data_IF_220601164585
#
_entry.id   IF_220601164585
#
_cell.length_a   1.000
_cell.length_b   1.000
_cell.length_c   1.000
_cell.angle_alpha   90.00
_cell.angle_beta   90.00
_cell.angle_gamma   90.00
#
_symmetry.space_group_name_H-M   'P 1'
#
loop_
_entity.id
_entity.type
_entity.pdbx_description
1 polymer ?
#
# COMPACT_ATOMS: atom_id res chain seq x y z
N UNK A 1 -4.70 19.86 7.33
CA UNK A 1 -3.67 20.08 8.09
C UNK A 1 -3.96 18.55 8.91
N UNK A 2 -5.16 18.32 9.66
CA UNK A 2 -5.50 17.48 10.41
C UNK A 2 -5.38 15.60 9.66
N UNK A 3 -5.97 16.06 8.49
CA UNK A 3 -6.05 15.16 7.51
C UNK A 3 -5.12 14.59 6.83
N UNK A 4 -4.20 15.57 6.74
CA UNK A 4 -2.93 14.98 5.90
C UNK A 4 -1.55 14.68 6.73
N UNK A 5 -1.87 14.37 8.32
CA UNK A 5 -1.10 13.87 8.94
C UNK A 5 -2.07 12.21 9.25
N UNK A 6 -2.75 12.44 9.86
CA UNK A 6 -4.23 11.04 9.65
C UNK A 6 -3.53 10.10 8.44
N UNK A 7 -3.98 10.23 7.16
CA UNK A 7 -3.19 10.07 5.82
C UNK A 7 -1.53 9.85 6.06
N UNK A 8 -1.12 10.43 6.28
CA UNK A 8 0.37 9.74 6.95
C UNK A 8 0.48 9.03 7.59
N UNK A 9 0.08 8.63 8.72
CA UNK A 9 0.13 7.50 9.75
C UNK A 9 -0.41 6.56 9.53
N UNK A 10 -1.71 6.78 8.73
CA UNK A 10 -2.42 5.54 8.10
C UNK A 10 -1.35 4.65 7.33
N UNK A 11 -0.83 5.48 6.50
CA UNK A 11 -0.02 5.00 5.50
C UNK A 11 1.13 3.85 6.01
N UNK A 12 1.80 4.63 7.16
CA UNK A 12 2.63 4.34 7.48
C UNK A 12 2.59 2.97 8.22
N UNK A 13 1.49 3.36 8.85
CA UNK A 13 1.06 1.88 9.85
C UNK A 13 0.51 0.86 8.86
N UNK A 14 -0.69 1.25 7.57
CA UNK A 14 -0.73 -0.33 6.83
C UNK A 14 0.35 -0.89 6.48
N UNK A 15 1.29 -0.16 5.75
CA UNK A 15 2.84 -0.66 5.38
C UNK A 15 3.74 -1.87 6.46
N UNK A 16 3.67 -1.09 7.41
CA UNK A 16 4.20 -1.64 8.23
C UNK A 16 3.30 -2.60 9.41
N UNK A 17 2.23 -2.95 9.07
CA UNK A 17 1.05 -3.69 9.53
C UNK A 17 1.26 -5.09 8.28
N UNK A 18 1.43 -4.97 6.89
CA UNK A 18 1.59 -5.86 6.18
C UNK A 18 2.95 -6.45 6.50
N UNK A 19 4.15 -6.05 6.68
CA UNK A 19 5.21 -6.61 7.07
C UNK A 19 5.01 -7.58 8.62
N UNK A 20 4.45 -7.09 9.85
CA UNK A 20 3.83 -7.44 10.63
C UNK A 20 3.64 -8.93 10.38
N UNK A 21 2.19 -9.17 9.33
CA UNK A 21 1.68 -10.13 9.07
C UNK A 21 2.44 -11.52 8.59
N UNK A 22 3.38 -10.72 7.74
CA UNK A 22 4.33 -11.56 7.05
C UNK A 22 4.95 -12.18 7.76
N UNK A 23 5.87 -11.70 9.06
CA UNK A 23 6.54 -12.20 10.11
C UNK A 23 5.43 -13.41 11.25
N UNK A 24 4.57 -12.65 11.42
CA UNK A 24 3.19 -13.66 12.03
C UNK A 24 2.98 -14.81 11.59
N UNK A 25 3.39 -15.08 9.67
CA UNK A 25 2.76 -15.85 9.56
C UNK A 25 1.19 -16.19 8.94
N UNK A 26 0.69 -14.87 8.54
CA UNK A 26 -0.68 -14.76 8.13
C UNK A 26 -0.27 -15.41 7.03
N UNK A 27 -1.36 -15.87 6.85
CA UNK A 27 -1.35 -16.98 5.05
C UNK A 27 -1.29 -16.42 4.34
N UNK A 28 -2.50 -15.88 4.02
CA UNK A 28 -2.56 -14.87 2.61
C UNK A 28 -1.49 -14.11 2.41
N UNK A 29 -0.56 -13.41 3.28
CA UNK A 29 0.45 -12.62 3.40
C UNK A 29 1.55 -13.38 2.98
N UNK A 30 1.72 -14.71 3.34
CA UNK A 30 2.84 -15.27 3.39
C UNK A 30 2.88 -15.76 1.69
N UNK A 31 1.18 -16.60 1.48
CA UNK A 31 1.16 -16.89 0.05
C UNK A 31 1.70 -16.06 -1.15
N UNK A 32 1.63 -14.59 -0.57
CA UNK A 32 1.81 -13.37 -1.64
C UNK A 32 3.24 -13.05 -1.33
N UNK A 33 4.02 -13.53 -0.48
CA UNK A 33 5.75 -13.31 -0.75
C UNK A 33 6.51 -14.26 -0.65
N UNK A 34 6.06 -15.44 -0.41
CA UNK A 34 7.19 -16.70 -0.31
C UNK A 34 8.06 -16.91 -1.60
N UNK A 35 7.28 -16.40 -2.82
CA UNK A 35 8.56 -17.13 -3.76
C UNK A 35 8.31 -15.72 -4.45
N UNK A 36 8.15 -14.48 -4.12
CA UNK A 36 8.43 -13.34 -4.82
C UNK A 36 10.09 -13.15 -5.33
N UNK A 37 10.53 -12.41 -5.95
CA UNK A 37 11.89 -11.89 -6.24
C UNK A 37 11.50 -10.66 -5.55
N UNK A 38 13.18 -10.11 -5.10
CA UNK A 38 13.22 -9.03 -4.79
C UNK A 38 12.33 -8.02 -5.74
N UNK A 39 11.56 -7.22 -4.88
CA UNK A 39 10.45 -6.44 -5.81
C UNK A 39 10.07 -5.37 -4.74
N UNK A 40 9.70 -4.16 -5.19
CA UNK A 40 9.07 -2.70 -4.46
C UNK A 40 7.99 -2.85 -4.78
N UNK A 41 7.03 -2.40 -3.82
CA UNK A 41 5.19 -2.04 -3.78
C UNK A 41 5.51 -0.83 -3.23
N UNK A 42 5.08 0.65 -4.02
CA UNK A 42 5.60 1.90 -3.72
C UNK A 42 4.14 2.03 -3.39
N UNK A 43 3.52 3.28 -2.03
CA UNK A 43 2.42 3.74 -2.01
C UNK A 43 2.99 5.17 -2.33
N UNK A 44 2.08 6.68 -2.86
CA UNK A 44 2.19 7.44 -3.14
C UNK A 44 1.32 8.65 -2.87
N UNK A 45 0.91 9.55 -2.29
CA UNK A 45 0.11 10.66 -2.58
C UNK A 45 0.29 12.28 -3.41
N UNK A 46 -0.13 12.00 -4.42
CA UNK A 46 0.39 13.16 -5.10
C UNK A 46 0.11 14.50 -4.28
N UNK A 47 0.27 15.38 -5.00
CA UNK A 47 1.63 15.78 -5.81
C UNK A 47 2.75 15.42 -4.88
N UNK A 48 2.52 16.31 -3.96
CA UNK A 48 4.00 16.38 -2.75
C UNK A 48 3.60 15.75 -1.32
N UNK A 49 2.94 14.54 -1.19
CA UNK A 49 2.41 13.86 -0.35
C UNK A 49 3.23 12.92 0.36
N UNK A 50 3.01 12.85 0.97
CA UNK A 50 3.33 11.26 2.23
C UNK A 50 3.71 10.47 1.32
N UNK A 51 4.57 9.43 1.30
CA UNK A 51 4.83 7.84 0.44
C UNK A 51 5.39 6.73 1.83
N UNK A 52 4.82 5.35 1.65
CA UNK A 52 5.82 4.55 2.14
C UNK A 52 5.98 3.31 1.12
N UNK A 53 6.53 2.15 1.36
CA UNK A 53 6.77 1.31 0.47
C UNK A 53 7.41 -0.05 1.34
N UNK A 54 6.43 -1.27 0.46
CA UNK A 54 6.88 -2.11 1.25
C UNK A 54 8.12 -3.03 0.20
N UNK A 55 9.51 -3.68 0.80
CA UNK A 55 10.10 -4.28 -0.25
C UNK A 55 10.02 -5.62 -0.17
N UNK A 56 9.58 -6.44 -0.85
CA UNK A 56 9.42 -7.88 -0.69
C UNK A 56 10.40 -8.63 -1.32
N UNK A 57 11.32 -9.81 -1.02
CA UNK A 57 12.19 -10.60 -1.42
C UNK A 57 12.71 -11.82 -0.63
N UNK A 58 11.35 -12.91 -1.16
CA UNK A 58 11.63 -14.02 -1.04
C UNK A 58 11.14 -14.86 0.61
N UNK A 59 9.56 -14.28 0.58
CA UNK A 59 9.31 -14.49 1.95
C UNK A 59 9.59 -13.66 3.01
N UNK A 60 10.26 -12.66 2.73
CA UNK A 60 11.05 -11.50 3.64
C UNK A 60 10.72 -10.24 3.36
N UNK A 61 10.07 -9.42 4.53
CA UNK A 61 9.75 -8.22 4.06
C UNK A 61 10.33 -7.09 4.99
N UNK A 62 10.12 -5.45 4.62
CA UNK A 62 11.11 -4.12 4.80
C UNK A 62 9.93 -3.12 4.69
N UNK A 63 9.31 -2.53 5.38
CA UNK A 63 8.71 -1.35 5.65
C UNK A 63 9.21 -0.26 5.27
N UNK A 64 9.12 1.13 4.40
CA UNK A 64 10.05 2.03 4.69
C UNK A 64 9.14 3.24 4.37
N UNK A 65 9.31 4.71 4.82
CA UNK A 65 8.50 5.61 4.25
C UNK A 65 9.39 6.27 3.39
N UNK A 66 8.76 6.80 2.82
CA UNK A 66 8.95 8.08 1.89
C UNK A 66 8.94 7.16 0.24
N UNK A 67 9.69 7.67 -0.94
CA UNK A 67 9.86 6.96 -1.91
C UNK A 67 10.95 6.08 -1.79
N UNK A 68 10.93 5.11 -2.61
CA UNK A 68 11.84 3.85 -2.59
C UNK A 68 12.86 4.52 -4.48
N UNK A 69 14.44 4.98 -4.16
CA UNK A 69 14.55 5.28 -4.97
C UNK A 69 15.66 4.86 -5.50
N UNK A 70 16.07 3.56 -5.02
CA UNK A 70 17.52 2.77 -5.93
C UNK A 70 17.04 1.96 -7.45
N UNK A 71 15.55 1.73 -7.28
CA UNK A 71 15.24 1.20 -8.54
C UNK A 71 13.83 1.37 -8.46
N UNK A 72 12.98 1.17 -9.71
CA UNK A 72 11.57 1.26 -10.00
C UNK A 72 10.81 0.58 -9.56
N UNK A 73 9.42 0.44 -8.70
CA UNK A 73 8.69 -0.11 -8.74
C UNK A 73 8.14 -0.41 -9.04
N UNK A 74 8.13 -1.85 -8.28
CA UNK A 74 7.02 -3.50 -9.25
C UNK A 74 5.70 -3.05 -9.72
N UNK A 75 5.11 -2.25 -8.58
CA UNK A 75 3.82 -2.05 -8.42
C UNK A 75 3.63 -0.11 -7.53
N UNK A 76 3.27 0.86 -8.19
CA UNK A 76 3.32 1.71 -7.56
C UNK A 76 1.37 2.16 -7.42
N UNK A 77 1.11 2.53 -6.27
CA UNK A 77 -0.35 2.62 -5.82
C UNK A 77 -0.03 4.39 -5.67
N UNK A 78 -1.00 5.14 -6.69
CA UNK A 78 -0.59 6.83 -6.80
C UNK A 78 -2.16 7.04 -6.58
N UNK A 79 -2.41 7.40 -5.15
CA UNK A 79 -3.76 8.83 -4.17
C UNK A 79 -3.34 9.85 -5.44
N UNK A 80 -4.63 10.27 -5.90
CA UNK A 80 -4.36 11.78 -6.51
C UNK A 80 -4.30 12.82 -5.62
N UNK A 81 -5.24 12.55 -4.42
CA UNK A 81 -5.02 13.76 -3.44
C UNK A 81 -4.90 13.01 -2.05
N UNK A 82 -4.67 13.78 -1.01
CA UNK A 82 -4.72 13.45 0.18
C UNK A 82 -6.30 13.17 0.51
N UNK A 83 -7.15 14.26 0.29
CA UNK A 83 -8.72 13.35 0.08
C UNK A 83 -9.02 12.04 -0.38
N UNK A 84 -8.57 12.00 -1.63
CA UNK A 84 -8.56 10.68 -2.28
C UNK A 84 -7.59 9.77 -1.38
N UNK A 85 -6.89 9.96 -0.52
CA UNK A 85 -6.10 8.53 0.00
C UNK A 85 -6.99 8.57 1.29
N UNK A 86 -7.25 9.41 1.87
CA UNK A 86 -8.60 9.44 2.88
C UNK A 86 -9.62 8.77 3.17
N UNK A 87 -10.18 8.41 1.81
CA UNK A 87 -11.54 8.35 1.32
C UNK A 87 -11.03 6.50 1.32
N UNK A 88 -10.12 6.25 0.45
CA UNK A 88 -9.60 4.84 -0.03
C UNK A 88 -9.07 4.17 1.48
N UNK A 89 -8.13 4.69 2.61
CA UNK A 89 -7.41 4.16 3.40
C UNK A 89 -8.65 3.46 4.50
N UNK A 90 -9.31 4.62 5.02
CA UNK A 90 -10.50 4.30 5.68
C UNK A 90 -11.44 3.94 5.31
N UNK A 91 -11.63 3.23 4.01
CA UNK A 91 -12.29 2.03 3.87
C UNK A 91 -13.73 2.67 3.04
N UNK A 92 -14.22 3.82 3.13
CA UNK A 92 -15.12 4.89 2.87
C UNK A 92 -15.34 4.79 1.45
N UNK A 93 -14.36 4.68 0.56
CA UNK A 93 -14.84 3.60 -0.94
C UNK A 93 -13.64 2.84 -1.04
N UNK A 94 -13.96 1.97 -2.15
CA UNK A 94 -13.68 1.15 -2.42
C UNK A 94 -12.93 0.92 -3.67
N UNK A 95 -11.72 0.22 -3.73
CA UNK A 95 -10.29 0.03 -5.00
C UNK A 95 -10.97 0.77 -6.02
N UNK A 96 -12.49 -0.56 -6.54
CA UNK A 96 -12.51 -0.05 -7.47
C UNK A 96 -13.12 1.05 -8.11
N UNK A 97 -14.17 0.99 -7.29
CA UNK A 97 -14.99 2.49 -7.39
C UNK A 97 -13.43 3.95 -7.54
N UNK A 98 -13.16 3.84 -6.57
CA UNK A 98 -11.41 4.88 -6.06
C UNK A 98 -10.79 4.90 -7.65
N UNK A 99 -10.40 3.83 -8.41
CA UNK A 99 -9.59 3.69 -9.56
C UNK A 99 -10.94 4.12 -10.57
N UNK A 100 -11.93 4.23 -10.54
CA UNK A 100 -13.26 4.59 -11.94
C UNK A 100 -13.35 5.64 -11.65
N UNK A 101 -13.22 6.45 -10.62
CA UNK A 101 -12.71 8.32 -10.37
C UNK A 101 -11.85 8.77 -10.44
N UNK A 102 -10.83 7.99 -10.78
CA UNK A 102 -9.33 8.61 -10.26
C UNK A 102 -8.62 9.23 -9.12
N UNK A 103 -9.31 8.30 -8.34
CA UNK A 103 -8.52 8.80 -7.07
C UNK A 103 -7.60 7.82 -6.65
N UNK A 104 -7.44 6.97 -7.21
CA UNK A 104 -6.23 5.91 -7.08
C UNK A 104 -5.57 5.36 -8.64
N UNK A 105 -4.82 5.45 -8.92
CA UNK A 105 -3.85 4.97 -10.24
C UNK A 105 -3.04 4.09 -9.74
N UNK A 106 -2.71 3.15 -10.40
CA UNK A 106 -2.30 1.41 -10.12
C UNK A 106 -1.26 1.26 -11.38
N UNK A 107 0.20 1.80 -11.12
CA UNK A 107 1.12 1.08 -11.93
C UNK A 107 1.84 -0.01 -12.07
N UNK A 108 2.22 -0.70 -13.32
CA UNK A 108 3.04 -1.39 -13.05
C UNK A 108 1.81 -3.03 -12.88
N UNK A 109 2.47 -3.89 -12.54
CA UNK A 109 1.40 -5.26 -12.37
C UNK A 109 0.28 -5.05 -11.95
N UNK A 110 -0.84 -5.27 -12.54
CA UNK A 110 -2.33 -5.12 -12.23
C UNK A 110 -3.04 -6.48 -11.31
N UNK A 111 -2.34 -7.42 -11.15
CA UNK A 111 -2.27 -8.72 -10.75
C UNK A 111 -2.09 -8.54 -9.13
N UNK A 112 -0.87 -8.06 -9.55
CA UNK A 112 -0.28 -8.13 -7.71
C UNK A 112 -0.60 -6.76 -7.59
N UNK A 113 -0.84 -5.55 -7.93
CA UNK A 113 -1.65 -4.52 -7.26
C UNK A 113 -3.21 -4.80 -6.60
N UNK A 114 -3.70 -5.63 -7.36
CA UNK A 114 -4.79 -6.07 -6.86
C UNK A 114 -4.93 -7.19 -5.31
N UNK A 115 -3.60 -7.77 -5.77
CA UNK A 115 -3.54 -8.80 -4.18
C UNK A 115 -3.19 -8.22 -3.31
N UNK A 116 -2.05 -7.24 -3.12
CA UNK A 116 -1.59 -6.55 -1.73
C UNK A 116 -2.67 -5.61 -1.61
N UNK A 117 -3.50 -5.15 -2.87
CA UNK A 117 -4.70 -4.04 -1.77
C UNK A 117 -5.53 -4.99 -1.41
N UNK A 118 -5.90 -6.55 -2.09
CA UNK A 118 -6.72 -7.06 -0.87
C UNK A 118 -6.48 -7.34 0.58
N UNK A 119 -5.44 -7.54 0.33
CA UNK A 119 -4.68 -7.51 2.14
C UNK A 119 -4.94 -6.41 3.24
N UNK A 120 -4.19 -5.71 2.27
CA UNK A 120 -4.68 -4.13 2.83
C UNK A 120 -6.60 -4.06 3.31
N UNK A 121 -7.00 -4.42 2.93
CA UNK A 121 -8.83 -3.96 3.56
C UNK A 121 -8.67 -4.98 4.37
N UNK A 122 -8.23 -5.84 4.39
CA UNK A 122 -8.44 -6.28 5.66
C UNK A 122 -7.81 -5.65 7.03
N UNK A 123 -6.52 -4.94 6.57
CA UNK A 123 -5.73 -4.41 7.76
C UNK A 123 -7.03 -3.11 7.74
N UNK A 124 -7.57 -1.99 6.85
CA UNK A 124 -7.95 -0.99 7.03
C UNK A 124 -9.39 -1.37 7.97
N UNK A 125 -9.82 -2.61 7.53
CA UNK A 125 -11.09 -2.60 8.49
C UNK A 125 -11.06 -3.42 9.85
N UNK A 126 -9.40 -3.64 9.94
CA UNK A 126 -8.95 -3.78 11.47
C UNK A 126 -8.99 -2.27 12.68
N UNK A 127 -8.80 -1.21 11.90
CA UNK A 127 -8.28 -0.16 12.32
C UNK A 127 -9.76 1.24 12.05
N UNK A 128 -10.52 0.21 11.24
CA UNK A 128 -11.80 1.43 11.00
C UNK A 128 -12.87 1.52 12.16
#
# INVERSE_FOLDING_TARGET
AGRALKVKLLLYFITVALSQLNRAGHEEMRRFTENMPDRIFQWSVQPDGPAAYLRVCRGKTKAGKGLYTRRRAFVHMMFQSTDSAFLVLTGQIDNVEAMKRGYLVIDGSPEYGKDIATIMKKIEAMIS
#
